data_IF_712261931882
#
_entry.id   IF_712261931882
#
_cell.length_a   1.000
_cell.length_b   1.000
_cell.length_c   1.000
_cell.angle_alpha   90.00
_cell.angle_beta   90.00
_cell.angle_gamma   90.00
#
_symmetry.space_group_name_H-M   'P 1'
#
loop_
_entity.id
_entity.type
_entity.pdbx_description
1 polymer ?
#
# COMPACT_ATOMS: atom_id res chain seq x y z
N UNK A 1 8.34 -16.94 -1.54
CA UNK A 1 7.67 -17.78 -2.66
C UNK A 1 8.26 -17.49 -3.47
N UNK A 2 8.75 -18.91 -4.21
CA UNK A 2 9.56 -19.39 -5.30
C UNK A 2 8.54 -18.96 -6.78
N UNK A 3 8.90 -18.83 -7.69
CA UNK A 3 8.65 -18.57 -8.82
C UNK A 3 7.00 -19.29 -9.33
N UNK A 4 7.14 -20.76 -8.92
CA UNK A 4 6.26 -21.62 -8.93
C UNK A 4 5.03 -21.18 -7.95
N UNK A 5 5.18 -20.93 -6.61
CA UNK A 5 3.97 -20.10 -6.34
C UNK A 5 3.49 -19.19 -6.62
N UNK A 6 4.07 -18.25 -7.45
CA UNK A 6 4.05 -17.06 -7.85
C UNK A 6 3.13 -17.11 -9.21
N UNK A 7 3.55 -18.11 -10.04
CA UNK A 7 2.54 -18.48 -11.01
C UNK A 7 1.38 -19.30 -10.51
N UNK A 8 1.27 -20.29 -9.39
CA UNK A 8 0.16 -20.90 -9.24
C UNK A 8 -0.84 -19.59 -8.66
N UNK A 9 -0.62 -18.81 -7.84
CA UNK A 9 -1.65 -17.80 -7.45
C UNK A 9 -1.95 -16.49 -9.26
N UNK A 10 -1.12 -16.62 -10.26
CA UNK A 10 -1.30 -15.81 -11.30
C UNK A 10 -2.36 -16.54 -11.96
N UNK A 11 -2.39 -17.55 -12.44
CA UNK A 11 -3.26 -18.84 -12.42
C UNK A 11 -4.67 -18.96 -11.80
N UNK A 12 -4.62 -18.76 -10.98
CA UNK A 12 -6.06 -18.63 -9.30
C UNK A 12 -6.48 -17.52 -9.99
N UNK A 13 -5.54 -16.36 -10.06
CA UNK A 13 -6.26 -14.88 -9.67
C UNK A 13 -7.01 -14.70 -11.51
N UNK A 14 -6.80 -15.76 -12.44
CA UNK A 14 -7.00 -15.20 -13.92
C UNK A 14 -7.74 -16.60 -14.20
N UNK A 15 -7.96 -17.41 -13.55
CA UNK A 15 -9.36 -18.51 -13.44
C UNK A 15 -11.05 -18.12 -12.98
N UNK A 16 -10.58 -17.31 -11.97
CA UNK A 16 -11.75 -16.55 -10.96
C UNK A 16 -12.30 -15.23 -11.62
N UNK A 17 -10.81 -14.70 -12.34
CA UNK A 17 -11.56 -13.40 -12.93
C UNK A 17 -10.71 -12.88 -14.58
N UNK A 18 -10.86 -13.63 -15.15
CA UNK A 18 -10.50 -13.26 -16.37
C UNK A 18 -10.05 -12.25 -17.13
N UNK A 19 -10.89 -11.33 -16.50
CA UNK A 19 -10.53 -10.10 -17.55
C UNK A 19 -9.79 -9.05 -16.23
N UNK A 20 -9.55 -9.83 -15.15
CA UNK A 20 -8.49 -8.70 -14.37
C UNK A 20 -7.26 -8.57 -15.49
N UNK A 21 -6.17 -7.53 -14.94
CA UNK A 21 -5.34 -6.67 -15.76
C UNK A 21 -4.44 -7.53 -14.37
N UNK A 22 -3.72 -8.50 -14.63
CA UNK A 22 -2.77 -8.84 -13.02
C UNK A 22 -1.23 -8.30 -13.26
N UNK A 23 -1.02 -8.04 -14.41
CA UNK A 23 0.05 -6.99 -14.64
C UNK A 23 -0.07 -5.34 -14.07
N UNK A 24 -1.18 -4.60 -14.49
CA UNK A 24 -1.58 -3.79 -13.82
C UNK A 24 -1.71 -4.13 -11.96
N UNK A 25 -2.64 -5.20 -11.61
CA UNK A 25 -2.46 -5.55 -10.75
C UNK A 25 -1.51 -6.43 -9.50
N UNK A 26 -0.53 -6.22 -10.14
CA UNK A 26 0.60 -6.78 -9.72
C UNK A 26 2.06 -5.23 -9.78
N UNK A 27 1.75 -4.70 -11.00
CA UNK A 27 2.15 -3.87 -11.14
C UNK A 27 2.76 -2.54 -10.87
N UNK A 28 0.69 -2.24 -10.16
CA UNK A 28 0.07 -0.83 -10.05
C UNK A 28 -0.07 -0.50 -11.71
N UNK A 29 -1.77 0.07 -11.97
CA UNK A 29 -1.47 0.85 -12.88
C UNK A 29 -0.94 1.73 -12.92
N UNK A 30 0.76 1.71 -13.46
CA UNK A 30 1.41 3.27 -13.47
C UNK A 30 1.47 4.46 -13.81
N UNK A 31 0.76 5.79 -13.61
CA UNK A 31 0.82 6.79 -14.42
C UNK A 31 1.62 7.65 -14.20
N UNK A 32 2.60 7.78 -13.63
CA UNK A 32 3.94 9.01 -14.02
C UNK A 32 4.85 8.44 -13.05
N UNK A 33 6.00 10.04 -13.07
CA UNK A 33 7.28 9.59 -12.51
C UNK A 33 6.79 10.22 -11.01
N UNK A 34 7.97 9.97 -9.70
CA UNK A 34 7.54 10.43 -8.54
C UNK A 34 7.67 11.77 -8.90
N UNK A 35 6.69 12.66 -7.48
CA UNK A 35 6.80 13.82 -7.64
C UNK A 35 7.87 14.85 -7.41
N UNK A 36 8.47 15.62 -8.15
CA UNK A 36 9.52 16.11 -8.05
C UNK A 36 9.60 17.20 -6.84
N UNK A 37 8.79 17.61 -6.13
CA UNK A 37 9.09 18.43 -5.03
C UNK A 37 8.33 17.71 -3.81
N UNK A 38 8.83 16.74 -3.93
CA UNK A 38 8.23 15.44 -2.65
C UNK A 38 9.11 16.06 -1.37
N UNK A 39 8.52 16.18 -0.22
CA UNK A 39 9.13 16.56 1.09
C UNK A 39 10.03 15.55 1.36
N UNK A 40 10.92 15.35 2.42
CA UNK A 40 11.46 14.29 2.97
C UNK A 40 10.95 13.62 4.64
N UNK A 41 9.86 13.40 4.21
CA UNK A 41 8.50 12.96 4.98
C UNK A 41 8.39 12.22 4.88
N UNK A 42 8.76 10.55 5.82
CA UNK A 42 8.26 9.54 5.54
C UNK A 42 6.29 9.20 5.73
N UNK A 43 6.09 8.46 4.94
CA UNK A 43 4.64 8.41 4.71
C UNK A 43 3.70 8.15 5.49
N UNK A 44 4.07 7.13 6.68
CA UNK A 44 3.61 7.02 8.15
C UNK A 44 3.40 7.89 9.13
N UNK A 45 4.49 9.05 8.53
CA UNK A 45 4.33 10.33 9.30
C UNK A 45 3.52 11.41 8.95
N UNK A 46 2.58 11.28 7.76
CA UNK A 46 1.53 12.22 7.60
C UNK A 46 0.62 12.25 7.99
N UNK A 47 -0.22 11.33 8.99
CA UNK A 47 -1.17 12.11 9.91
C UNK A 47 -0.56 12.87 10.61
N UNK A 48 0.43 12.64 11.94
CA UNK A 48 1.27 13.76 12.89
C UNK A 48 0.98 15.05 12.45
N UNK A 49 1.99 14.92 10.79
CA UNK A 49 2.59 16.08 10.35
C UNK A 49 0.84 16.82 9.99
N UNK A 50 -0.07 16.38 9.36
CA UNK A 50 -1.43 17.12 9.04
C UNK A 50 -1.93 17.57 10.38
N UNK A 51 -1.93 16.75 11.68
CA UNK A 51 -2.34 17.07 12.63
C UNK A 51 -1.70 18.25 13.76
N UNK A 52 -0.20 18.27 13.50
CA UNK A 52 0.74 19.37 13.53
C UNK A 52 0.44 20.92 12.83
N UNK A 53 0.34 20.60 11.59
CA UNK A 53 0.54 21.26 10.32
C UNK A 53 -1.32 21.73 9.95
N UNK A 54 -1.85 22.36 10.69
CA UNK A 54 -3.38 22.28 10.45
C UNK A 54 -3.95 23.18 8.88
N UNK A 55 -2.62 23.55 8.34
CA UNK A 55 -2.87 24.01 6.78
C UNK A 55 -2.35 23.32 5.99
N UNK A 56 -2.01 21.98 6.15
CA UNK A 56 -1.54 21.03 5.50
C UNK A 56 -2.91 20.17 4.90
N UNK A 57 -2.73 20.05 3.54
CA UNK A 57 -3.98 19.39 3.09
C UNK A 57 -3.70 17.86 2.76
N UNK A 58 -4.49 16.87 3.85
CA UNK A 58 -4.36 15.11 3.53
C UNK A 58 -4.55 14.67 1.99
N UNK A 59 -5.17 15.58 1.49
CA UNK A 59 -5.29 15.15 0.03
C UNK A 59 -4.49 15.43 -1.15
N UNK A 60 -3.83 16.12 -0.44
CA UNK A 60 -2.68 17.06 -1.56
C UNK A 60 -1.38 15.88 -0.89
N UNK A 61 -1.21 15.54 0.29
CA UNK A 61 -0.15 14.33 0.80
C UNK A 61 -0.65 13.01 0.37
N UNK A 62 -1.80 12.57 0.58
CA UNK A 62 -1.89 11.17 0.05
C UNK A 62 -2.03 11.45 -1.34
N UNK A 63 -1.59 12.54 -2.24
CA UNK A 63 -1.53 12.39 -4.03
C UNK A 63 -0.03 12.57 -4.12
N UNK A 64 1.27 12.44 -2.99
CA UNK A 64 2.40 12.54 -3.20
C UNK A 64 2.89 11.02 -3.31
N UNK A 65 3.57 11.18 -5.11
CA UNK A 65 3.86 10.11 -6.06
C UNK A 65 5.52 9.78 -5.23
N UNK A 66 5.57 8.56 -4.88
CA UNK A 66 6.93 8.22 -3.95
C UNK A 66 7.92 6.52 -4.39
N UNK A 67 9.03 6.78 -4.55
CA UNK A 67 9.38 5.62 -5.31
C UNK A 67 9.31 4.86 -4.35
N UNK A 68 9.10 3.74 -4.49
CA UNK A 68 9.46 2.35 -4.31
C UNK A 68 10.43 1.14 -4.23
N UNK A 69 11.59 0.70 -3.30
CA UNK A 69 12.59 -0.17 -3.71
C UNK A 69 12.00 -1.38 -3.06
N UNK A 70 11.84 -2.55 -3.31
CA UNK A 70 11.63 -4.07 -2.76
C UNK A 70 13.11 -4.93 -3.10
N UNK A 71 13.35 -5.61 -1.53
CA UNK A 71 14.64 -6.39 -1.30
C UNK A 71 15.02 -7.24 -2.43
N UNK A 72 13.99 -7.03 -3.04
CA UNK A 72 14.13 -8.46 -4.45
C UNK A 72 14.84 -7.74 -5.89
N UNK A 73 15.26 -6.29 -5.15
CA UNK A 73 16.18 -5.21 -6.36
C UNK A 73 14.92 -4.67 -7.28
N UNK A 74 13.83 -5.15 -7.25
CA UNK A 74 13.00 -4.19 -8.26
C UNK A 74 12.50 -2.90 -7.68
N UNK A 75 12.03 -1.71 -8.68
CA UNK A 75 11.53 -0.53 -7.95
C UNK A 75 10.09 0.06 -8.45
N UNK A 76 9.41 0.69 -8.09
CA UNK A 76 8.21 0.96 -8.73
C UNK A 76 7.80 2.42 -7.76
N UNK A 77 6.61 3.37 -8.67
CA UNK A 77 6.27 4.52 -7.95
C UNK A 77 4.90 4.31 -7.47
N UNK A 78 4.47 4.88 -6.07
CA UNK A 78 3.27 4.59 -5.72
C UNK A 78 2.85 6.00 -5.07
N UNK A 79 1.44 6.04 -4.53
CA UNK A 79 1.45 7.39 -3.64
C UNK A 79 0.10 6.40 -2.63
N UNK A 80 -0.62 6.94 -1.51
CA UNK A 80 -1.68 6.47 -1.05
C UNK A 80 -3.00 6.69 -1.75
N UNK A 81 -3.21 7.81 -2.27
CA UNK A 81 -4.34 8.16 -3.51
C UNK A 81 -4.40 7.08 -3.93
N UNK A 82 -3.39 5.95 -4.75
CA UNK A 82 -3.16 5.02 -5.57
C UNK A 82 -3.70 3.47 -4.84
N UNK A 83 -3.99 3.60 -3.71
CA UNK A 83 -3.85 2.71 -3.23
C UNK A 83 -5.56 2.79 -2.50
N UNK A 84 -6.09 3.70 -2.29
CA UNK A 84 -7.37 4.17 -2.12
C UNK A 84 -8.53 3.77 -3.41
N UNK A 85 -8.05 3.21 -4.00
CA UNK A 85 -9.03 2.11 -5.12
C UNK A 85 -9.67 0.76 -4.81
N UNK A 86 -11.06 1.24 -4.46
CA UNK A 86 -11.74 -0.42 -3.78
C UNK A 86 -11.30 -1.00 -4.19
N UNK A 87 -10.55 -1.88 -3.31
CA UNK A 87 -10.15 -3.57 -3.86
C UNK A 87 -10.74 -3.60 -4.40
N UNK A 88 -10.52 -4.81 -5.15
CA UNK A 88 -11.30 -5.90 -6.03
C UNK A 88 -11.19 -7.06 -5.08
N UNK A 89 -12.78 -7.42 -4.57
CA UNK A 89 -13.23 -8.46 -4.00
C UNK A 89 -12.01 -10.00 -3.64
N UNK A 90 -12.18 -9.67 -2.45
CA UNK A 90 -12.17 -11.07 -1.82
C UNK A 90 -10.30 -11.30 -1.46
N UNK A 91 -9.98 -11.25 -0.54
CA UNK A 91 -9.09 -12.70 -0.15
C UNK A 91 -9.94 -13.90 0.45
N UNK A 92 -11.41 -14.25 0.43
CA UNK A 92 -12.31 -15.19 1.13
C UNK A 92 -13.60 -14.58 0.21
N UNK A 93 -13.85 -14.31 -1.14
CA UNK A 93 -15.37 -14.67 -1.76
C UNK A 93 -16.45 -13.63 -0.89
N UNK A 94 -16.08 -13.06 -0.36
CA UNK A 94 -17.35 -11.42 0.23
C UNK A 94 -16.66 -10.60 0.88
N UNK A 95 -17.66 -9.35 0.23
CA UNK A 95 -17.77 -8.26 0.93
C UNK A 95 -18.12 -8.92 2.23
N UNK A 96 -17.06 -8.37 3.72
CA UNK A 96 -17.14 -8.17 4.42
C UNK A 96 -18.18 -7.36 4.92
N UNK A 97 -19.19 -7.53 5.07
CA UNK A 97 -20.17 -6.51 5.44
C UNK A 97 -19.82 -5.88 7.07
N UNK A 98 -19.55 -4.86 7.64
CA UNK A 98 -19.55 -4.05 6.89
C UNK A 98 -18.52 -2.89 5.42
N UNK A 99 -18.69 -2.67 4.20
CA UNK A 99 -18.06 -2.21 3.59
C UNK A 99 -17.29 -0.90 4.29
N UNK A 100 -16.25 -1.33 4.53
CA UNK A 100 -14.75 -0.75 5.49
C UNK A 100 -14.70 0.49 3.98
N UNK A 101 -14.67 1.70 4.21
CA UNK A 101 -13.88 2.78 3.63
C UNK A 101 -13.02 2.77 4.08
N UNK A 102 -12.20 3.37 3.11
CA UNK A 102 -10.39 2.89 3.33
C UNK A 102 -10.05 4.05 2.54
N UNK A 103 -9.78 5.29 3.99
CA UNK A 103 -9.32 6.30 3.63
C UNK A 103 -7.47 6.69 3.50
N UNK A 104 -7.18 7.85 3.33
CA UNK A 104 -5.75 7.97 3.39
C UNK A 104 -5.37 7.80 4.85
N UNK A 105 -5.96 8.12 5.59
CA UNK A 105 -5.37 7.93 7.36
C UNK A 105 -5.21 6.38 7.46
N UNK A 106 -6.24 5.50 7.12
CA UNK A 106 -6.79 4.04 7.22
C UNK A 106 -4.96 3.49 6.56
N UNK A 107 -4.63 4.15 5.75
CA UNK A 107 -3.71 4.07 4.71
C UNK A 107 -1.85 3.95 5.10
N UNK A 108 -1.86 5.40 5.64
CA UNK A 108 -1.09 5.84 6.74
C UNK A 108 -1.05 5.20 7.62
N UNK A 109 -1.55 4.67 8.21
CA UNK A 109 -1.65 3.71 9.58
C UNK A 109 -1.09 2.44 9.54
N UNK A 110 -1.18 1.60 7.73
CA UNK A 110 -1.20 0.40 7.54
C UNK A 110 0.35 0.74 6.89
N UNK A 111 0.62 2.15 7.05
CA UNK A 111 2.48 1.97 6.43
C UNK A 111 3.27 2.51 7.81
N UNK A 112 2.76 2.28 9.18
CA UNK A 112 3.05 2.73 10.28
C UNK A 112 3.17 1.46 11.21
N UNK A 113 2.46 0.42 10.77
CA UNK A 113 2.12 -0.92 10.99
C UNK A 113 3.41 -1.47 10.54
N UNK A 114 3.73 -1.39 9.13
CA UNK A 114 4.92 -2.41 8.29
C UNK A 114 6.05 -1.28 8.67
N UNK A 115 5.93 -0.02 9.22
CA UNK A 115 7.41 0.23 9.62
C UNK A 115 7.68 -0.05 11.15
N UNK A 116 6.82 -0.25 12.00
CA UNK A 116 6.59 -0.24 13.54
C UNK A 116 7.40 -2.21 13.45
N UNK A 117 6.75 -3.08 12.19
CA UNK A 117 7.12 -4.34 11.81
C UNK A 117 8.48 -4.62 11.27
N UNK A 118 9.04 -3.70 11.09
CA UNK A 118 10.65 -3.68 10.59
C UNK A 118 10.28 -4.12 8.67
N UNK A 119 9.42 -3.83 8.35
CA UNK A 119 8.93 -4.17 7.05
C UNK A 119 9.69 -3.63 5.89
N UNK A 120 9.46 -2.11 6.41
CA UNK A 120 10.26 -0.79 5.36
C UNK A 120 10.74 0.08 6.13
N UNK A 121 11.60 0.97 5.50
CA UNK A 121 12.61 1.77 5.79
C UNK A 121 12.01 3.16 5.18
N UNK A 122 12.41 4.53 5.36
CA UNK A 122 12.70 5.48 4.44
C UNK A 122 14.29 5.53 4.02
N UNK A 123 13.88 5.84 2.86
CA UNK A 123 15.34 5.97 1.93
C UNK A 123 15.32 7.71 2.21
N UNK A 124 16.09 8.57 2.59
CA UNK A 124 15.85 9.97 2.51
C UNK A 124 16.44 11.10 1.73
N UNK A 125 17.36 9.65 0.86
CA UNK A 125 17.75 10.37 -0.27
C UNK A 125 17.08 10.22 -1.63
N UNK A 126 16.29 9.07 -1.81
CA UNK A 126 14.97 8.78 -2.63
C UNK A 126 14.44 9.69 -2.39
N UNK A 127 13.84 9.82 -1.30
CA UNK A 127 12.50 10.48 -0.33
C UNK A 127 11.11 9.64 -0.91
N UNK A 128 11.58 8.06 -0.42
CA UNK A 128 10.74 7.24 -0.85
C UNK A 128 11.21 5.60 -0.04
N UNK A 129 10.27 4.44 -0.13
CA UNK A 129 10.17 3.39 0.68
C UNK A 129 11.47 2.27 0.35
N UNK A 130 11.70 1.83 1.24
CA UNK A 130 12.91 0.66 1.43
C UNK A 130 11.76 -0.22 1.99
N UNK A 131 11.37 -1.67 0.92
CA UNK A 131 11.00 -2.66 1.40
C UNK A 131 11.83 -3.91 1.97
N UNK A 132 12.01 -4.14 2.95
CA UNK A 132 13.02 -5.13 3.81
C UNK A 132 12.83 -6.28 3.64
N UNK A 133 11.38 -6.81 3.84
CA UNK A 133 11.61 -8.25 4.31
C UNK A 133 10.48 -8.94 2.93
N UNK A 134 10.71 -10.06 2.48
CA UNK A 134 10.12 -10.66 1.61
C UNK A 134 8.32 -10.55 1.83
N UNK A 135 7.69 -10.73 0.94
CA UNK A 135 6.03 -10.78 0.84
C UNK A 135 5.01 -10.90 1.83
N UNK A 136 6.05 -12.55 2.09
CA UNK A 136 5.05 -13.64 3.52
C UNK A 136 4.89 -13.14 4.66
N UNK A 137 5.97 -11.66 4.89
CA UNK A 137 6.28 -11.20 6.41
C UNK A 137 5.24 -10.17 6.15
N UNK A 138 4.74 -9.61 5.02
CA UNK A 138 4.10 -8.50 4.76
C UNK A 138 2.19 -8.95 5.25
N UNK A 139 2.19 -10.27 4.74
CA UNK A 139 0.84 -10.94 5.41
C UNK A 139 -0.08 -10.77 6.83
N UNK A 140 1.10 -10.97 7.51
CA UNK A 140 0.43 -10.88 8.87
C UNK A 140 0.33 -9.31 9.63
N UNK A 141 0.78 -8.53 9.07
CA UNK A 141 0.57 -6.62 8.60
C UNK A 141 -0.73 -6.41 8.10
N UNK A 142 -0.91 -7.01 6.88
CA UNK A 142 -2.17 -6.92 6.44
C UNK A 142 -3.49 -7.59 6.78
N UNK A 143 -3.11 -8.59 7.32
CA UNK A 143 -4.01 -8.82 8.36
C UNK A 143 -4.53 -7.95 9.56
N UNK A 144 -3.47 -7.89 10.58
CA UNK A 144 -4.06 -7.39 11.70
C UNK A 144 -4.41 -5.65 11.38
N UNK A 145 -3.80 -5.18 10.26
CA UNK A 145 -4.63 -4.15 9.54
C UNK A 145 -5.99 -4.01 9.23
N UNK A 146 -6.67 -5.12 8.48
CA UNK A 146 -7.64 -5.52 8.18
C UNK A 146 -8.45 -5.36 9.32
N UNK A 147 -8.04 -6.26 10.81
CA UNK A 147 -9.05 -6.37 11.90
C UNK A 147 -8.76 -5.24 12.44
N UNK A 148 -8.21 -3.93 12.14
CA UNK A 148 -8.27 -3.04 12.80
C UNK A 148 -9.41 -2.06 12.30
N UNK A 149 -9.62 -2.49 10.74
CA UNK A 149 -10.38 -1.86 9.68
C UNK A 149 -11.71 -2.02 10.76
N UNK A 150 -12.35 -3.60 10.47
CA UNK A 150 -13.52 -3.70 10.96
C UNK A 150 -13.73 -3.56 12.24
N UNK A 151 -13.20 -3.59 13.01
CA UNK A 151 -13.04 -3.01 14.78
C UNK A 151 -14.15 -1.64 14.83
N UNK A 152 -13.02 -0.79 14.20
CA UNK A 152 -13.56 0.70 13.94
C UNK A 152 -14.84 1.28 13.05
N UNK A 153 -15.79 -0.17 12.15
CA UNK A 153 -16.65 0.03 11.43
C UNK A 153 -17.79 -0.37 12.40
N UNK A 154 -17.54 -0.26 13.31
CA UNK A 154 -18.38 -0.92 14.53
C UNK A 154 -18.71 0.55 15.64
#
# INVERSE_FOLDING_TARGET
MDDEEREALRQELLRDHPDLDLENLLMGELAGPASPDRPDLPVWEYRAFVRDHPGADPATLAAIRFPVRYAEGTSGVTSIAEQLKPYPRSFRGRVPEPVVVIDADAIARRYEMEHEAGLQEWDHDARGIVRLQPLAAWREVTRAWFDTLERTAH
#
